data_IF_733374486884
#
_entry.id   IF_733374486884
#
_cell.length_a   1.000
_cell.length_b   1.000
_cell.length_c   1.000
_cell.angle_alpha   90.00
_cell.angle_beta   90.00
_cell.angle_gamma   90.00
#
_symmetry.space_group_name_H-M   'P 1'
#
loop_
_entity.id
_entity.type
_entity.pdbx_description
1 polymer ?
#
# COMPACT_ATOMS: atom_id res chain seq x y z
N UNK A 1 -4.14 -4.12 15.51
CA UNK A 1 -3.69 -3.67 13.93
C UNK A 1 -4.96 -3.75 12.56
N UNK A 2 -5.58 -2.59 12.14
CA UNK A 2 -6.61 -2.70 11.14
C UNK A 2 -5.98 -2.69 9.84
N UNK A 3 -6.16 -3.96 8.78
CA UNK A 3 -5.54 -4.04 7.71
C UNK A 3 -6.77 -3.27 6.39
N UNK A 4 -6.13 -2.86 5.52
CA UNK A 4 -6.64 -2.09 3.98
C UNK A 4 -6.48 -3.31 3.24
N UNK A 5 -7.24 -3.40 2.41
CA UNK A 5 -7.66 -4.32 1.31
C UNK A 5 -7.58 -3.40 -0.30
N UNK A 6 -6.77 -2.93 -0.78
CA UNK A 6 -6.46 -2.47 -2.13
C UNK A 6 -6.43 -3.07 -3.32
N UNK A 7 -7.26 -3.39 -3.97
CA UNK A 7 -7.37 -4.16 -5.38
C UNK A 7 -7.23 -2.87 -6.83
N UNK A 8 -6.84 -3.43 -8.09
CA UNK A 8 -7.24 -2.92 -9.00
C UNK A 8 -5.98 -2.08 -9.00
N UNK A 9 -5.12 -2.70 -8.99
CA UNK A 9 -3.54 -1.62 -8.88
C UNK A 9 -3.08 -1.90 -10.15
N UNK A 10 -2.17 -1.31 -10.93
CA UNK A 10 -1.56 -1.24 -12.15
C UNK A 10 -0.49 -2.31 -11.40
N UNK A 11 0.15 -3.00 -12.94
CA UNK A 11 1.13 -4.20 -12.62
C UNK A 11 2.40 -3.93 -12.61
N UNK A 12 2.52 -2.37 -13.01
CA UNK A 12 4.06 -2.12 -12.43
C UNK A 12 3.99 -0.98 -10.90
N UNK A 13 3.07 -1.11 -10.24
CA UNK A 13 2.33 -0.33 -8.87
C UNK A 13 3.52 -1.22 -7.91
N UNK A 14 4.21 0.06 -7.38
CA UNK A 14 5.10 -0.84 -6.07
C UNK A 14 5.05 -0.29 -5.04
N UNK A 15 5.34 -1.31 -3.80
CA UNK A 15 4.89 -1.19 -2.69
C UNK A 15 5.83 0.19 -2.46
N UNK A 16 6.71 0.97 -2.70
CA UNK A 16 7.33 2.34 -2.52
C UNK A 16 6.18 3.56 -2.54
N UNK A 17 5.49 3.53 -3.76
CA UNK A 17 4.48 4.05 -4.32
C UNK A 17 2.80 4.16 -2.93
N UNK A 18 2.82 2.44 -2.73
CA UNK A 18 1.78 2.27 -1.77
C UNK A 18 2.38 3.45 -0.71
N UNK A 19 3.31 3.18 0.26
CA UNK A 19 3.60 3.72 0.84
C UNK A 19 3.93 5.23 1.17
N UNK A 20 4.41 5.96 0.02
CA UNK A 20 4.29 7.43 0.02
C UNK A 20 2.86 8.10 -0.21
N UNK A 21 2.03 7.11 -0.57
CA UNK A 21 0.84 7.57 -0.99
C UNK A 21 -0.34 7.40 0.26
N UNK A 22 -0.11 6.31 1.51
CA UNK A 22 -0.73 6.09 1.90
C UNK A 22 0.10 6.95 3.60
N UNK A 23 1.01 7.20 3.34
CA UNK A 23 2.00 8.09 5.03
C UNK A 23 1.23 9.40 5.16
N UNK A 24 0.51 9.77 3.92
CA UNK A 24 -0.15 11.05 4.50
C UNK A 24 -1.34 10.67 5.48
N UNK A 25 -1.92 9.77 5.15
CA UNK A 25 -2.92 9.08 6.14
C UNK A 25 -3.31 8.57 7.32
N UNK A 26 -1.67 8.15 7.76
CA UNK A 26 -0.91 7.99 8.52
C UNK A 26 0.20 7.03 8.71
N UNK A 27 0.63 6.29 9.69
CA UNK A 27 1.53 5.88 9.50
C UNK A 27 1.38 4.19 9.10
N UNK A 28 1.99 4.17 7.51
CA UNK A 28 1.92 2.68 7.42
C UNK A 28 2.89 1.76 8.30
N UNK A 29 2.72 0.50 8.85
CA UNK A 29 3.20 -0.29 9.65
C UNK A 29 3.35 -1.32 8.45
N UNK A 30 3.40 -1.75 7.46
CA UNK A 30 3.62 -2.61 6.66
C UNK A 30 2.80 -2.46 5.14
N UNK A 31 3.32 -3.05 4.37
CA UNK A 31 2.32 -3.19 2.75
C UNK A 31 2.87 -4.59 2.76
N UNK A 32 1.79 -5.48 2.07
CA UNK A 32 1.85 -6.67 1.50
C UNK A 32 0.84 -7.04 0.13
N UNK A 33 2.22 -7.15 -1.02
CA UNK A 33 1.61 -6.56 -2.06
C UNK A 33 1.71 -8.64 -2.44
N UNK A 34 0.55 -9.20 -3.00
CA UNK A 34 1.31 -10.63 -3.75
C UNK A 34 1.25 -10.42 -5.01
N UNK A 35 2.51 -11.05 -5.35
CA UNK A 35 3.17 -10.95 -6.57
C UNK A 35 2.36 -11.75 -7.51
#
# INVERSE_FOLDING_TARGET
MRPLFCGNLEYDTRQSELERLFSKYGRVDRVDMKS
#
